data_IF_968053896366
#
_entry.id   IF_968053896366
#
_cell.length_a   1.000
_cell.length_b   1.000
_cell.length_c   1.000
_cell.angle_alpha   90.00
_cell.angle_beta   90.00
_cell.angle_gamma   90.00
#
_symmetry.space_group_name_H-M   'P 1'
#
loop_
_entity.id
_entity.type
_entity.pdbx_description
1 polymer ?
#
# COMPACT_ATOMS: atom_id res chain seq x y z
N UNK A 1 30.09 4.36 -27.10
CA UNK A 1 28.47 4.26 -27.40
C UNK A 1 28.35 4.33 -26.00
N UNK A 2 27.22 5.49 -25.79
CA UNK A 2 26.69 6.21 -24.66
C UNK A 2 27.05 6.06 -23.43
N UNK A 3 27.88 7.59 -22.85
CA UNK A 3 27.58 7.62 -21.31
C UNK A 3 26.44 8.19 -21.32
N UNK A 4 25.50 7.47 -20.84
CA UNK A 4 24.23 8.18 -20.50
C UNK A 4 24.40 8.77 -18.96
N UNK A 5 23.69 10.44 -19.02
CA UNK A 5 23.98 10.81 -17.78
C UNK A 5 23.00 10.61 -16.67
N UNK A 6 23.08 10.77 -15.37
CA UNK A 6 22.67 9.96 -14.55
C UNK A 6 21.36 10.77 -14.42
N UNK A 7 19.92 10.16 -15.08
CA UNK A 7 18.68 10.67 -15.05
C UNK A 7 18.29 10.61 -13.43
N UNK A 8 17.57 11.66 -12.76
CA UNK A 8 17.18 11.98 -11.54
C UNK A 8 15.56 10.91 -12.12
N UNK A 9 14.94 10.41 -10.67
CA UNK A 9 13.62 9.94 -11.20
C UNK A 9 13.00 10.26 -9.68
N UNK A 10 11.43 9.94 -9.71
CA UNK A 10 10.56 9.93 -8.37
C UNK A 10 10.64 8.60 -8.68
N UNK A 11 9.74 7.77 -7.64
CA UNK A 11 9.56 6.22 -7.66
C UNK A 11 8.52 6.14 -6.51
N UNK A 12 7.45 5.88 -7.08
CA UNK A 12 6.54 5.53 -5.82
C UNK A 12 6.70 3.92 -5.46
N UNK A 13 7.00 3.44 -4.26
CA UNK A 13 7.25 2.48 -3.40
C UNK A 13 5.82 1.72 -2.89
N UNK A 14 5.23 1.06 -4.00
CA UNK A 14 4.04 0.16 -3.05
C UNK A 14 3.84 -0.31 -1.93
N UNK A 15 3.24 0.31 -1.06
CA UNK A 15 3.72 -0.78 0.31
C UNK A 15 2.39 -0.74 0.23
N UNK A 16 2.07 -2.05 1.08
CA UNK A 16 0.84 -2.70 1.25
C UNK A 16 0.66 -3.43 2.79
N UNK A 17 -0.29 -2.95 3.62
CA UNK A 17 -0.45 -3.48 4.56
C UNK A 17 -1.63 -3.64 5.30
N UNK A 18 -1.91 -4.95 6.04
CA UNK A 18 -3.38 -5.27 6.56
C UNK A 18 -3.33 -4.81 7.87
N UNK A 19 -4.84 -4.04 7.43
CA UNK A 19 -5.34 -3.49 8.77
C UNK A 19 -7.08 -4.27 9.12
N UNK A 20 -6.74 -3.85 10.23
CA UNK A 20 -7.93 -5.07 11.14
C UNK A 20 -9.54 -4.09 11.30
N UNK A 21 -10.54 -4.43 10.82
CA UNK A 21 -12.16 -3.71 11.29
C UNK A 21 -13.00 -4.96 12.01
N UNK A 22 -13.57 -4.39 13.12
CA UNK A 22 -14.32 -5.29 13.66
C UNK A 22 -16.10 -4.76 13.09
N UNK A 23 -16.79 -5.55 12.40
CA UNK A 23 -17.84 -5.51 11.79
C UNK A 23 -18.77 -6.82 12.14
N UNK A 24 -20.15 -6.25 12.64
CA UNK A 24 -21.28 -7.04 12.58
C UNK A 24 -21.74 -7.59 11.73
N UNK A 25 -22.12 -8.74 11.28
CA UNK A 25 -22.84 -9.89 10.46
C UNK A 25 -23.47 -10.49 11.42
N UNK A 26 -24.63 -11.14 10.73
CA UNK A 26 -25.58 -12.25 10.62
C UNK A 26 -25.00 -14.08 10.36
N UNK A 27 -24.35 -13.97 9.14
CA UNK A 27 -23.62 -15.16 8.92
C UNK A 27 -22.43 -14.63 8.69
N UNK A 28 -21.29 -14.99 9.49
CA UNK A 28 -19.62 -14.94 9.22
C UNK A 28 -18.99 -15.45 7.96
N UNK A 29 -19.43 -16.56 7.57
CA UNK A 29 -19.44 -17.20 6.28
C UNK A 29 -19.45 -16.82 5.41
N UNK A 30 -20.16 -15.44 4.78
CA UNK A 30 -21.04 -14.84 4.11
C UNK A 30 -20.18 -13.96 3.60
N UNK A 31 -19.13 -13.96 3.02
CA UNK A 31 -18.13 -12.85 2.10
C UNK A 31 -18.92 -11.71 1.40
N UNK A 32 -20.11 -11.69 0.84
CA UNK A 32 -20.79 -10.90 0.32
C UNK A 32 -21.20 -9.72 1.49
N UNK A 33 -21.87 -10.75 2.75
CA UNK A 33 -22.55 -9.78 3.73
C UNK A 33 -21.04 -9.08 4.57
N UNK A 34 -20.19 -9.72 4.85
CA UNK A 34 -18.93 -9.04 5.66
C UNK A 34 -18.35 -7.72 4.74
N UNK A 35 -18.54 -8.12 3.56
CA UNK A 35 -17.69 -6.88 2.45
C UNK A 35 -18.88 -5.44 2.31
N UNK A 36 -20.15 -6.08 2.23
CA UNK A 36 -20.94 -4.85 2.41
C UNK A 36 -21.16 -4.31 3.71
N UNK A 37 -20.69 -4.78 4.84
CA UNK A 37 -21.20 -4.47 6.53
C UNK A 37 -19.60 -3.55 6.52
N UNK A 38 -18.63 -4.04 5.81
CA UNK A 38 -17.51 -3.38 5.69
C UNK A 38 -17.29 -1.93 5.28
N UNK A 39 -17.78 -2.13 3.81
CA UNK A 39 -17.83 -0.95 3.06
C UNK A 39 -18.75 0.42 3.70
N UNK A 40 -19.55 -0.24 4.91
CA UNK A 40 -20.05 0.98 5.71
C UNK A 40 -19.11 1.60 6.34
N UNK A 41 -17.51 1.02 6.83
CA UNK A 41 -17.19 1.94 7.51
C UNK A 41 -16.69 2.97 7.35
N UNK A 42 -15.84 3.85 8.48
CA UNK A 42 -15.32 4.88 8.07
C UNK A 42 -13.94 4.24 7.68
N UNK A 43 -12.51 4.45 6.41
CA UNK A 43 -11.09 4.02 6.69
C UNK A 43 -10.34 4.10 7.13
N UNK A 44 -10.21 5.09 8.31
CA UNK A 44 -9.48 5.31 9.64
C UNK A 44 -10.04 4.57 10.40
N UNK A 45 -11.43 4.08 10.96
CA UNK A 45 -11.52 3.88 12.08
C UNK A 45 -10.98 1.94 12.22
N UNK A 46 -9.69 1.77 11.86
CA UNK A 46 -9.00 0.23 12.15
C UNK A 46 -9.01 0.03 14.03
N UNK A 47 -9.16 -1.15 13.96
CA UNK A 47 -9.06 -1.48 15.27
C UNK A 47 -8.03 -1.58 16.38
N UNK A 48 -6.92 -1.33 15.10
CA UNK A 48 -6.02 -1.19 16.38
C UNK A 48 -4.76 -0.57 15.04
N UNK A 49 -3.92 -0.18 16.06
CA UNK A 49 -2.57 0.64 14.94
C UNK A 49 -2.33 0.12 14.23
N UNK A 50 -1.82 0.09 12.78
CA UNK A 50 -1.22 -0.61 11.90
C UNK A 50 0.22 -0.55 11.87
N UNK A 51 0.75 0.13 12.90
CA UNK A 51 2.26 0.51 13.30
C UNK A 51 2.83 0.66 11.74
N UNK A 52 2.87 1.36 10.91
CA UNK A 52 3.04 1.71 9.39
C UNK A 52 4.88 1.96 9.37
N UNK A 53 4.94 2.68 10.54
CA UNK A 53 6.29 3.22 10.14
C UNK A 53 7.22 2.39 11.16
N UNK A 54 7.09 1.59 12.26
CA UNK A 54 7.24 0.73 13.05
C UNK A 54 7.97 -0.56 11.85
N UNK A 55 6.87 -0.58 11.16
CA UNK A 55 7.70 -2.19 10.01
C UNK A 55 7.72 -2.06 8.60
N UNK A 56 8.35 -0.54 8.40
CA UNK A 56 8.86 0.17 7.33
C UNK A 56 9.44 -0.82 6.76
N UNK A 57 10.58 -0.38 8.05
CA UNK A 57 12.19 -1.51 7.15
C UNK A 57 12.06 -2.71 7.33
N UNK A 58 10.71 -3.40 7.86
CA UNK A 58 10.50 -4.72 7.87
C UNK A 58 10.53 -5.36 6.19
N UNK A 59 9.24 -4.44 5.67
CA UNK A 59 8.40 -4.44 4.59
C UNK A 59 8.89 -4.00 3.22
N UNK A 60 10.34 -3.01 3.52
CA UNK A 60 10.78 -1.82 2.71
C UNK A 60 11.80 -2.71 1.18
N UNK A 61 12.34 -3.89 1.89
CA UNK A 61 12.68 -4.86 0.68
C UNK A 61 12.02 -5.57 -0.25
N UNK A 62 10.86 -6.04 -0.02
CA UNK A 62 9.93 -6.49 -0.34
C UNK A 62 9.07 -5.41 -1.46
N UNK A 63 8.72 -4.31 -0.67
CA UNK A 63 8.18 -3.14 -2.20
C UNK A 63 8.67 -2.84 -2.76
N UNK A 64 10.41 -2.71 -2.46
CA UNK A 64 10.91 -2.49 -3.59
C UNK A 64 11.22 -3.13 -4.82
N UNK A 65 11.56 -4.62 -4.56
CA UNK A 65 11.42 -5.54 -5.35
C UNK A 65 10.24 -5.99 -5.79
N UNK A 66 8.80 -4.91 -5.82
CA UNK A 66 7.80 -5.26 -6.33
C UNK A 66 7.56 -4.00 -7.35
N UNK A 67 8.40 -3.00 -7.30
CA UNK A 67 8.53 -1.82 -8.00
C UNK A 67 8.65 -1.75 -9.38
N UNK A 68 7.38 -1.10 -10.07
CA UNK A 68 6.97 -1.47 -11.73
C UNK A 68 7.66 -0.13 -12.51
N UNK A 69 7.56 -0.59 -13.66
CA UNK A 69 8.32 0.99 -14.94
C UNK A 69 7.43 2.16 -14.71
N UNK A 70 6.06 1.34 -14.42
CA UNK A 70 4.42 2.32 -14.35
C UNK A 70 4.83 3.22 -13.00
N UNK A 71 5.74 2.71 -11.68
CA UNK A 71 5.87 3.75 -10.75
C UNK A 71 6.83 4.78 -11.12
N UNK A 72 7.29 4.84 -11.67
CA UNK A 72 9.41 5.63 -12.15
C UNK A 72 8.46 6.60 -13.03
N UNK A 73 9.00 8.21 -12.37
CA UNK A 73 8.76 8.87 -13.03
C UNK A 73 9.98 9.70 -13.31
N UNK A 74 10.65 10.39 -14.57
CA UNK A 74 11.62 11.00 -15.21
C UNK A 74 11.28 12.36 -14.46
N UNK A 75 12.20 13.43 -13.76
CA UNK A 75 12.40 14.64 -13.74
C UNK A 75 13.13 15.49 -14.37
N UNK A 76 12.37 15.85 -15.27
CA UNK A 76 13.14 16.78 -16.09
C UNK A 76 13.68 18.26 -15.34
N UNK A 77 14.86 18.45 -15.59
CA UNK A 77 15.61 19.53 -14.84
C UNK A 77 15.08 21.05 -15.60
N UNK A 78 13.94 21.30 -14.85
CA UNK A 78 13.70 22.78 -15.46
C UNK A 78 14.87 24.01 -15.74
#
# INVERSE_FOLDING_TARGET
MRQGGNKKVRVRVPITRDVYYVVEVDDPTNIDEVSMSLARKDPSQWECDPSFYEHLGDVWKHAVDKVQKEDIEILEES
#
